data_IF_282994636872
#
_entry.id   IF_282994636872
#
_cell.length_a   1.000
_cell.length_b   1.000
_cell.length_c   1.000
_cell.angle_alpha   90.00
_cell.angle_beta   90.00
_cell.angle_gamma   90.00
#
_symmetry.space_group_name_H-M   'P 1'
#
loop_
_entity.id
_entity.type
_entity.pdbx_description
1 polymer ?
#
# COMPACT_ATOMS: atom_id res chain seq x y z
N UNK A 1 9.25 4.38 11.10
CA UNK A 1 8.67 3.20 10.66
C UNK A 1 7.70 2.96 11.95
N UNK A 2 6.26 2.76 11.78
CA UNK A 2 5.66 2.02 13.17
C UNK A 2 4.61 0.88 12.36
N UNK A 3 5.51 -0.53 12.80
CA UNK A 3 5.28 -1.68 12.22
C UNK A 3 4.34 -2.48 12.71
N UNK A 4 3.40 -3.32 12.90
CA UNK A 4 2.69 -4.44 14.03
C UNK A 4 2.90 -5.48 13.20
N UNK A 5 3.19 -6.52 13.38
CA UNK A 5 3.35 -8.16 12.69
C UNK A 5 2.74 -9.12 13.38
N UNK A 6 1.85 -9.85 12.65
CA UNK A 6 1.15 -10.96 13.07
C UNK A 6 2.30 -12.32 11.93
N UNK A 7 2.85 -12.95 12.65
CA UNK A 7 3.64 -14.30 12.82
C UNK A 7 2.23 -15.56 12.83
N UNK A 8 1.60 -16.10 12.03
CA UNK A 8 0.92 -17.33 11.90
C UNK A 8 1.14 -18.47 10.76
N UNK A 9 0.78 -18.97 10.99
CA UNK A 9 0.65 -20.64 9.87
C UNK A 9 -0.81 -20.31 9.39
N UNK A 10 -1.27 -20.37 8.72
CA UNK A 10 -2.99 -20.08 7.79
C UNK A 10 -3.51 -18.79 7.77
N UNK A 11 -2.72 -17.96 7.70
CA UNK A 11 -3.49 -16.44 7.72
C UNK A 11 -3.55 -16.50 6.03
N UNK A 12 -5.20 -16.34 5.82
CA UNK A 12 -5.78 -16.08 4.98
C UNK A 12 -5.52 -14.71 4.24
N UNK A 13 -6.01 -13.49 5.02
CA UNK A 13 -6.05 -12.13 5.11
C UNK A 13 -6.10 -12.17 6.24
N UNK A 14 -6.14 -10.33 6.26
CA UNK A 14 -6.75 -9.38 7.52
C UNK A 14 -7.67 -8.44 6.55
N UNK A 15 -8.93 -8.04 7.20
CA UNK A 15 -8.85 -6.41 7.30
C UNK A 15 -8.05 -5.68 7.47
N UNK A 16 -7.56 -4.23 7.29
CA UNK A 16 -7.11 -3.16 7.97
C UNK A 16 -7.36 -1.65 7.96
N UNK A 17 -8.40 -0.92 9.10
CA UNK A 17 -7.96 0.27 9.02
C UNK A 17 -6.98 1.44 8.98
N UNK A 18 -7.31 2.56 8.06
CA UNK A 18 -6.08 2.53 7.79
C UNK A 18 -6.12 4.20 7.65
N UNK A 19 -5.62 5.18 8.74
CA UNK A 19 -6.01 6.77 8.53
C UNK A 19 -5.27 7.36 7.28
N UNK A 20 -5.58 7.54 6.22
CA UNK A 20 -5.26 7.95 5.83
C UNK A 20 -4.55 9.84 5.82
N UNK A 21 -3.36 9.76 5.30
CA UNK A 21 -2.48 11.60 6.16
C UNK A 21 -2.02 11.92 4.41
N UNK A 22 -1.29 12.93 3.85
CA UNK A 22 -1.20 13.99 3.08
C UNK A 22 0.39 14.70 3.80
N UNK A 23 1.08 13.94 4.26
CA UNK A 23 2.34 14.15 4.82
C UNK A 23 3.39 14.84 4.03
N UNK A 24 4.36 16.16 4.59
CA UNK A 24 5.06 16.83 3.73
C UNK A 24 6.02 15.78 3.78
N UNK A 25 6.32 15.45 1.94
CA UNK A 25 7.55 14.83 1.90
C UNK A 25 8.68 15.80 1.23
N UNK A 26 9.82 15.89 0.85
CA UNK A 26 10.65 16.09 0.00
C UNK A 26 10.80 15.32 -1.51
N UNK A 27 11.33 16.00 -2.74
CA UNK A 27 11.12 15.16 -4.17
C UNK A 27 11.61 13.55 -4.15
N UNK A 28 12.35 13.63 -2.94
CA UNK A 28 13.30 12.09 -3.30
C UNK A 28 12.99 11.33 -1.98
N UNK A 29 11.72 11.62 -1.76
CA UNK A 29 11.45 10.63 -0.04
C UNK A 29 9.83 10.26 -0.05
N UNK A 30 9.46 9.40 0.22
CA UNK A 30 8.49 8.78 0.38
C UNK A 30 8.16 8.83 1.26
N UNK A 31 6.52 8.80 2.02
CA UNK A 31 5.55 8.54 3.61
C UNK A 31 4.85 7.22 2.57
N UNK A 32 4.38 6.17 3.71
CA UNK A 32 3.45 5.31 3.37
C UNK A 32 2.61 4.63 4.59
N UNK A 33 1.45 4.24 4.39
CA UNK A 33 0.53 3.57 5.01
C UNK A 33 -0.11 2.63 4.23
N UNK A 34 0.37 1.11 5.14
CA UNK A 34 -0.30 0.07 3.96
C UNK A 34 -0.04 -1.23 5.38
N UNK A 35 -1.29 -1.83 4.41
CA UNK A 35 -0.97 -4.00 4.82
C UNK A 35 -0.04 -4.42 3.95
N UNK A 36 0.85 -5.06 4.38
CA UNK A 36 1.13 -6.21 3.93
C UNK A 36 1.54 -7.84 4.39
N UNK A 37 1.46 -8.36 3.45
CA UNK A 37 1.46 -9.55 3.64
C UNK A 37 2.68 -10.45 2.71
N UNK A 38 3.02 -11.25 3.51
CA UNK A 38 4.89 -11.41 2.93
C UNK A 38 5.06 -12.95 3.23
N UNK A 39 5.70 -13.64 2.25
CA UNK A 39 5.90 -15.05 2.23
C UNK A 39 7.68 -15.52 2.17
N UNK A 40 8.09 -15.44 3.40
CA UNK A 40 9.62 -16.05 2.61
C UNK A 40 10.57 -16.28 3.85
N UNK A 41 11.73 -16.84 3.73
CA UNK A 41 12.66 -16.82 4.45
C UNK A 41 13.96 -16.60 3.80
N UNK A 42 15.23 -16.20 4.47
CA UNK A 42 16.25 -16.22 4.33
C UNK A 42 16.51 -15.00 3.19
N UNK A 43 16.03 -14.24 2.79
CA UNK A 43 16.01 -12.65 2.07
C UNK A 43 15.65 -13.16 0.78
N UNK A 44 14.61 -14.22 0.69
CA UNK A 44 14.04 -14.32 -0.37
C UNK A 44 12.24 -14.47 0.08
N UNK A 45 11.88 -13.38 -0.52
CA UNK A 45 10.39 -13.39 -0.01
C UNK A 45 9.79 -13.03 -1.40
N UNK A 46 8.36 -13.27 -1.20
CA UNK A 46 6.91 -12.91 -2.04
C UNK A 46 6.11 -11.95 -0.97
N UNK A 47 6.22 -10.31 -1.37
CA UNK A 47 5.23 -9.70 -0.32
C UNK A 47 4.54 -8.94 -1.54
N UNK A 48 2.83 -8.87 -0.70
CA UNK A 48 2.34 -7.96 -1.41
C UNK A 48 1.54 -6.60 -0.29
N UNK A 49 1.65 -5.33 -0.65
CA UNK A 49 1.16 -4.33 -0.15
C UNK A 49 -0.25 -3.89 -0.79
N UNK A 50 -0.93 -3.00 0.17
CA UNK A 50 -1.80 -1.91 -0.13
C UNK A 50 -1.95 -1.23 0.81
N UNK A 51 -2.45 -0.34 0.12
CA UNK A 51 -2.04 1.76 1.54
C UNK A 51 -2.50 2.90 0.46
N UNK A 52 -2.15 3.72 1.54
CA UNK A 52 -1.39 5.06 0.46
C UNK A 52 -0.49 5.57 0.66
N UNK A 53 -0.28 5.99 -0.81
CA UNK A 53 1.50 6.88 -0.30
C UNK A 53 1.72 8.07 -0.59
N UNK A 54 2.77 8.77 -0.48
CA UNK A 54 2.77 10.37 -0.60
C UNK A 54 4.44 10.00 -1.51
N UNK A 55 4.26 9.65 -2.19
CA UNK A 55 5.82 9.72 -3.49
C UNK A 55 5.69 10.75 -4.61
N UNK A 56 6.70 11.71 -4.31
CA UNK A 56 6.45 12.52 -5.68
C UNK A 56 7.23 11.93 -6.78
N UNK A 57 8.67 11.22 -6.82
CA UNK A 57 9.42 10.40 -7.54
C UNK A 57 8.01 9.40 -9.06
N UNK A 58 7.13 8.76 -8.06
CA UNK A 58 6.23 8.38 -8.57
C UNK A 58 5.29 8.98 -9.14
N UNK A 59 4.34 10.22 -8.47
CA UNK A 59 3.12 10.19 -8.64
C UNK A 59 3.20 11.85 -9.45
N UNK A 60 4.65 12.54 -9.38
CA UNK A 60 4.75 13.47 -9.51
C UNK A 60 3.83 14.68 -8.95
N UNK A 61 3.61 14.39 -8.01
CA UNK A 61 3.20 15.22 -7.03
C UNK A 61 3.32 14.81 -5.52
N UNK A 62 2.76 15.78 -4.54
CA UNK A 62 2.78 15.38 -2.82
C UNK A 62 1.49 15.52 -2.66
N UNK A 63 0.85 14.18 -3.24
CA UNK A 63 -0.72 13.88 -2.43
C UNK A 63 -0.87 12.54 -2.27
N UNK A 64 -1.26 12.08 -1.55
CA UNK A 64 -2.06 11.50 -0.91
C UNK A 64 -2.66 10.34 -2.05
N UNK A 65 -2.09 8.98 -2.14
CA UNK A 65 -2.43 8.63 -3.86
C UNK A 65 -3.03 6.72 -3.15
N UNK A 66 -3.79 5.97 -3.26
CA UNK A 66 -3.73 4.82 -3.64
C UNK A 66 -3.08 3.78 -4.31
N UNK A 67 -2.91 3.15 -3.31
CA UNK A 67 -1.38 1.78 -4.16
C UNK A 67 -1.61 0.65 -4.20
N UNK A 68 -1.09 -0.04 -4.57
CA UNK A 68 -0.85 -1.25 -4.76
C UNK A 68 0.61 -2.13 -5.18
N UNK A 69 1.69 -2.62 -4.51
CA UNK A 69 2.66 -3.33 -4.52
C UNK A 69 3.01 -4.21 -4.34
N UNK A 70 3.71 -5.25 -5.33
CA UNK A 70 3.89 -6.26 -5.01
C UNK A 70 5.94 -6.51 -5.36
N UNK A 71 6.70 -7.52 -4.51
CA UNK A 71 7.77 -8.00 -5.22
C UNK A 71 7.89 -9.57 -5.50
N UNK A 72 8.78 -10.15 -5.91
CA UNK A 72 9.05 -11.04 -6.05
C UNK A 72 10.52 -11.47 -6.21
N UNK A 73 11.38 -12.67 -5.96
CA UNK A 73 12.73 -12.60 -6.48
C UNK A 73 13.41 -12.43 -8.21
N UNK A 74 12.16 -12.46 -8.93
CA UNK A 74 12.42 -12.02 -9.92
C UNK A 74 11.93 -10.21 -10.64
N UNK A 75 10.64 -10.05 -10.17
CA UNK A 75 10.51 -8.90 -10.17
C UNK A 75 10.62 -8.00 -8.58
N UNK A 76 11.47 -7.52 -8.43
CA UNK A 76 11.84 -6.35 -7.26
C UNK A 76 10.76 -5.08 -7.30
N UNK A 77 10.10 -4.84 -7.15
CA UNK A 77 9.56 -3.25 -6.47
C UNK A 77 8.85 -2.98 -7.75
N UNK A 78 7.30 -3.54 -7.48
CA UNK A 78 6.83 -3.31 -8.54
C UNK A 78 5.07 -2.34 -8.35
N UNK A 79 4.92 -1.30 -8.77
CA UNK A 79 4.06 -0.51 -8.30
C UNK A 79 2.90 -0.33 -9.34
N UNK A 80 1.62 -0.36 -8.99
CA UNK A 80 0.32 -0.12 -9.24
C UNK A 80 0.36 -0.91 -10.49
N UNK A 81 0.01 -0.19 -11.49
CA UNK A 81 0.14 -0.97 -13.07
C UNK A 81 1.39 -0.90 -13.88
N UNK A 82 2.80 -0.08 -13.58
CA UNK A 82 3.80 -0.22 -14.21
C UNK A 82 4.51 -1.35 -14.37
N UNK A 83 4.20 -2.54 -13.91
CA UNK A 83 4.50 -3.96 -14.12
C UNK A 83 3.69 -4.81 -14.61
N UNK A 84 3.78 -5.76 -15.36
CA UNK A 84 2.92 -7.08 -15.62
C UNK A 84 2.66 -7.81 -13.94
N UNK A 85 1.80 -8.22 -14.21
CA UNK A 85 1.35 -8.96 -12.97
C UNK A 85 0.27 -9.17 -11.89
N UNK A 86 -0.34 -7.55 -12.50
CA UNK A 86 -1.44 -7.31 -11.41
C UNK A 86 -3.15 -6.80 -12.36
N UNK A 87 -4.28 -7.64 -12.08
CA UNK A 87 -5.47 -7.40 -13.17
C UNK A 87 -6.08 -6.87 -12.21
N UNK A 88 -6.82 -5.73 -12.57
CA UNK A 88 -7.75 -4.51 -12.00
C UNK A 88 -9.28 -5.23 -12.45
N UNK A 89 -10.12 -5.70 -11.27
CA UNK A 89 -11.32 -6.63 -12.06
C UNK A 89 -12.43 -5.40 -11.66
N UNK A 90 -12.10 -4.41 -10.95
CA UNK A 90 -12.59 -3.48 -10.75
C UNK A 90 -12.53 -1.84 -11.07
N UNK A 91 -13.44 -1.25 -11.79
CA UNK A 91 -13.13 -0.03 -11.99
C UNK A 91 -13.53 1.15 -11.09
N UNK A 92 -14.03 0.98 -10.06
CA UNK A 92 -14.52 2.09 -9.25
C UNK A 92 -13.66 2.76 -8.60
N UNK A 93 -12.54 2.07 -8.09
CA UNK A 93 -11.45 3.05 -7.80
C UNK A 93 -10.25 2.14 -8.42
N UNK A 94 -8.88 3.04 -9.06
CA UNK A 94 -8.26 2.46 -9.86
C UNK A 94 -6.42 2.79 -8.32
N UNK A 95 -6.04 2.02 -8.40
CA UNK A 95 -4.52 2.47 -8.13
C UNK A 95 -3.66 3.72 -8.73
N UNK A 96 -3.61 4.22 -7.81
CA UNK A 96 -2.63 5.66 -8.07
C UNK A 96 -3.91 6.99 -8.16
N UNK A 97 -4.93 6.75 -8.01
CA UNK A 97 -6.20 7.68 -7.64
C UNK A 97 -5.53 8.70 -6.72
N UNK A 98 -5.78 10.08 -6.30
CA UNK A 98 -5.65 10.92 -4.88
C UNK A 98 -7.12 10.39 -3.81
N UNK A 99 -6.38 10.00 -3.03
CA UNK A 99 -7.68 10.31 -1.97
C UNK A 99 -7.83 10.93 -1.40
N UNK A 100 -9.07 11.02 -1.15
CA UNK A 100 -9.51 12.86 -0.79
C UNK A 100 -10.95 12.08 0.54
N UNK A 101 -11.56 12.96 1.55
CA UNK A 101 -10.35 13.55 2.09
C UNK A 101 -9.67 12.86 2.64
N UNK A 102 -8.60 13.60 3.55
CA UNK A 102 -7.48 13.26 4.07
C UNK A 102 -7.08 13.91 5.75
N UNK A 103 -6.84 13.35 6.90
CA UNK A 103 -6.85 12.92 7.92
C UNK A 103 -5.75 13.85 8.68
N UNK A 104 -5.86 15.33 9.40
CA UNK A 104 -5.18 16.28 9.71
C UNK A 104 -5.22 16.05 11.76
N UNK A 105 -3.59 16.06 11.73
CA UNK A 105 -3.11 15.82 12.78
C UNK A 105 -3.94 17.02 14.27
N UNK A 106 -4.52 16.62 15.07
CA UNK A 106 -4.90 17.05 16.54
C UNK A 106 -6.84 16.97 15.36
N UNK A 107 -7.11 16.89 14.08
CA UNK A 107 -8.51 17.18 13.76
C UNK A 107 -8.83 16.23 13.40
N UNK A 108 -9.96 16.07 12.05
CA UNK A 108 -10.66 15.12 11.69
C UNK A 108 -9.61 13.85 10.84
N UNK A 109 -10.11 13.30 11.18
CA UNK A 109 -9.75 11.61 10.63
C UNK A 109 -10.42 10.79 9.71
N UNK A 110 -10.12 10.56 8.98
CA UNK A 110 -10.23 9.76 7.47
C UNK A 110 -9.62 8.49 7.21
N UNK A 111 -10.62 7.37 7.09
CA UNK A 111 -9.58 5.98 7.35
C UNK A 111 -10.36 5.35 5.49
N UNK A 112 -9.57 4.63 5.38
CA UNK A 112 -9.69 3.83 3.80
C UNK A 112 -9.59 2.53 4.87
N UNK A 113 -10.80 1.07 4.25
CA UNK A 113 -10.71 -0.14 4.76
C UNK A 113 -10.19 -1.00 3.68
N UNK A 114 -9.06 -1.68 4.13
CA UNK A 114 -8.29 -2.39 3.21
C UNK A 114 -8.24 -3.72 3.19
N UNK A 115 -8.64 -5.00 2.59
CA UNK A 115 -8.90 -6.40 2.56
C UNK A 115 -7.79 -7.00 1.67
N UNK A 116 -6.58 -7.15 2.48
CA UNK A 116 -5.75 -8.34 1.58
C UNK A 116 -6.37 -9.97 2.03
N UNK A 117 -6.14 -10.66 0.91
CA UNK A 117 -7.10 -12.32 1.26
C UNK A 117 -6.63 -13.05 -0.02
N UNK A 118 -5.75 -14.46 0.23
CA UNK A 118 -6.29 -15.50 -0.52
C UNK A 118 -7.33 -15.86 -0.59
N UNK A 119 -7.52 -16.22 -2.03
CA UNK A 119 -8.27 -16.84 -2.98
C UNK A 119 -7.94 -17.91 -2.90
N UNK A 120 -8.89 -19.27 -2.72
CA UNK A 120 -8.82 -20.60 -3.19
C UNK A 120 -8.77 -20.64 -3.82
#
# INVERSE_FOLDING_TARGET
>A
MAQYSVEARGLYGTPAKLSVYEPLVKANQSSEGAVYVMNGQDGTFNAIWAGWYVYPYLASDFRARLHVAWEDPNNPDCYDLFCAGFLLVSSKIAPGVRLLPVSTYNGPQYQMTILLYKVK
#
